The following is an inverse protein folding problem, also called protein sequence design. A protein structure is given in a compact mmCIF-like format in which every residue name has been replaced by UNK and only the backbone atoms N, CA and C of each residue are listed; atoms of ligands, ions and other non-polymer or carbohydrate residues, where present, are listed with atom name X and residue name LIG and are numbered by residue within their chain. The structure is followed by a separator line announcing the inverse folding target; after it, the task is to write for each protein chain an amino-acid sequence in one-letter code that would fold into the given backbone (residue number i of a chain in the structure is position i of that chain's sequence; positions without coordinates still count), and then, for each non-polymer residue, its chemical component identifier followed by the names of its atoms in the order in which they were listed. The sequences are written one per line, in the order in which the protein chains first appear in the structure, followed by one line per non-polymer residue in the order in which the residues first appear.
data_IF_615480669144
#
_entry.id   IF_615480669144
#
_cell.length_a   1.000
_cell.length_b   1.000
_cell.length_c   1.000
_cell.angle_alpha   90.00
_cell.angle_beta   90.00
_cell.angle_gamma   90.00
#
_symmetry.space_group_name_H-M   'P 1'
#
loop_
_entity.id
_entity.type
_entity.pdbx_description
1 polymer ?
#
# COMPACT_ATOMS: atom_id res chain seq x y z
N UNK A 1 22.45 -12.05 5.81
CA UNK A 1 22.26 -11.01 4.56
C UNK A 1 21.79 -9.76 5.17
N UNK A 2 22.78 -8.72 5.86
CA UNK A 2 22.41 -7.08 6.12
C UNK A 2 22.82 -7.03 4.83
N UNK A 3 21.43 -6.80 4.06
CA UNK A 3 21.51 -5.48 3.22
C UNK A 3 21.31 -4.24 3.53
N UNK A 4 22.51 -3.28 3.80
CA UNK A 4 22.78 -2.04 4.33
C UNK A 4 21.16 -1.08 4.77
N UNK A 5 20.29 -1.38 4.10
CA UNK A 5 19.33 -0.83 3.65
C UNK A 5 17.90 -1.59 4.28
N UNK A 6 18.21 -2.64 5.31
CA UNK A 6 16.55 -3.01 5.72
C UNK A 6 17.61 -3.73 7.35
N UNK A 7 16.67 -3.02 8.48
CA UNK A 7 17.23 -3.35 9.80
C UNK A 7 15.90 -4.25 10.49
N UNK A 8 15.73 -5.24 11.37
CA UNK A 8 14.96 -5.37 11.72
C UNK A 8 15.09 -5.03 13.74
N UNK A 9 13.90 -4.56 13.87
CA UNK A 9 13.28 -4.61 15.30
C UNK A 9 12.68 -6.08 15.92
N UNK A 10 13.30 -6.86 16.52
CA UNK A 10 13.53 -7.93 16.73
C UNK A 10 11.63 -8.16 17.50
N UNK A 11 11.55 -7.47 18.74
CA UNK A 11 10.37 -7.13 19.62
C UNK A 11 9.07 -7.28 18.83
N UNK A 12 9.44 -6.31 17.99
CA UNK A 12 7.72 -6.39 16.96
C UNK A 12 7.73 -7.21 15.85
N UNK A 13 8.43 -7.80 15.73
CA UNK A 13 9.12 -8.64 14.48
C UNK A 13 8.71 -7.71 13.07
N UNK A 14 9.51 -6.26 13.28
CA UNK A 14 9.28 -5.26 12.57
C UNK A 14 10.42 -4.96 11.38
N UNK A 15 10.74 -4.98 10.50
CA UNK A 15 11.66 -5.23 8.83
C UNK A 15 11.50 -3.17 9.24
N UNK A 16 12.13 -2.57 8.90
CA UNK A 16 12.87 -0.85 8.45
C UNK A 16 13.50 -1.03 7.39
N UNK A 17 12.95 -0.52 5.95
CA UNK A 17 13.69 -0.39 5.08
C UNK A 17 13.94 1.35 5.06
N UNK A 18 15.00 1.75 5.32
CA UNK A 18 15.93 3.12 5.11
C UNK A 18 15.19 3.81 3.75
N UNK A 19 15.15 5.25 4.35
CA UNK A 19 14.64 6.07 3.38
C UNK A 19 15.39 6.13 1.79
N UNK A 20 15.22 6.12 0.97
CA UNK A 20 16.02 6.00 -1.06
C UNK A 20 16.14 4.80 -1.15
N UNK A 21 16.18 3.72 -0.19
CA UNK A 21 16.34 2.57 -0.73
C UNK A 21 16.02 2.07 -2.21
N UNK A 22 16.60 0.99 -2.34
CA UNK A 22 16.41 0.30 -3.92
C UNK A 22 16.52 -0.71 -4.03
N UNK A 23 15.73 -1.98 -4.38
CA UNK A 23 15.67 -3.04 -4.91
C UNK A 23 15.35 -3.36 -5.99
N UNK A 24 16.13 -4.41 -6.63
CA UNK A 24 15.60 -5.11 -8.00
C UNK A 24 15.22 -6.40 -8.02
N UNK A 25 15.45 -7.29 -6.93
CA UNK A 25 14.75 -8.60 -6.70
C UNK A 25 13.45 -8.75 -5.86
N UNK A 26 12.73 -9.15 -6.08
CA UNK A 26 11.02 -9.53 -5.22
C UNK A 26 11.36 -9.27 -3.50
N UNK A 27 11.02 -8.52 -3.07
CA UNK A 27 11.15 -8.27 -1.40
C UNK A 27 10.07 -8.89 -0.85
N UNK A 28 10.02 -10.32 -0.28
CA UNK A 28 9.38 -11.14 0.37
C UNK A 28 10.25 -10.78 2.03
N UNK A 29 9.01 -10.46 3.37
CA UNK A 29 9.96 -10.31 4.43
C UNK A 29 8.40 -10.96 5.30
N UNK A 30 9.06 -11.56 6.18
CA UNK A 30 8.04 -12.54 6.88
C UNK A 30 7.98 -11.69 8.66
N UNK A 31 6.87 -10.87 8.35
CA UNK A 31 6.79 -9.48 9.68
C UNK A 31 6.17 -8.54 9.26
N UNK A 32 6.24 -7.72 9.98
CA UNK A 32 5.57 -6.68 9.90
C UNK A 32 6.91 -5.53 8.87
N UNK A 33 6.55 -4.67 8.09
CA UNK A 33 7.36 -3.75 7.05
C UNK A 33 6.95 -2.48 7.12
N UNK A 34 7.86 -1.86 7.22
CA UNK A 34 8.13 0.09 7.37
C UNK A 34 9.17 0.06 6.19
N UNK A 35 8.56 0.93 5.40
CA UNK A 35 9.26 0.90 4.40
C UNK A 35 9.52 2.95 4.36
N UNK A 36 10.77 3.30 4.46
CA UNK A 36 10.99 4.93 4.07
C UNK A 36 10.62 5.39 3.19
N UNK A 37 10.64 6.81 3.17
CA UNK A 37 10.48 7.70 2.32
C UNK A 37 11.29 7.15 0.73
N UNK A 38 10.88 7.66 -0.41
CA UNK A 38 11.39 7.66 -1.63
C UNK A 38 11.98 6.32 -2.14
N UNK A 39 11.33 5.44 -2.08
CA UNK A 39 12.35 3.86 -2.07
C UNK A 39 11.79 3.09 -3.56
N UNK A 40 12.57 2.84 -3.92
CA UNK A 40 12.44 1.96 -5.10
C UNK A 40 12.34 0.64 -5.35
N UNK A 41 11.34 -0.05 -5.63
CA UNK A 41 11.16 -1.64 -6.18
C UNK A 41 11.12 -1.58 -7.24
N UNK A 42 12.03 -2.58 -7.90
CA UNK A 42 11.85 -2.89 -9.91
C UNK A 42 10.89 -4.10 -9.24
N UNK A 43 10.90 -4.84 -8.64
CA UNK A 43 9.61 -5.87 -8.57
C UNK A 43 8.84 -5.84 -7.72
N UNK A 44 7.98 -7.23 -7.23
CA UNK A 44 7.07 -7.44 -6.37
C UNK A 44 7.65 -7.53 -4.57
N UNK A 45 6.62 -6.70 -3.84
CA UNK A 45 7.29 -6.40 -2.24
C UNK A 45 5.65 -6.90 -1.75
N UNK A 46 6.23 -7.91 -0.66
CA UNK A 46 5.22 -8.58 0.07
C UNK A 46 5.62 -8.84 1.77
N UNK A 47 4.70 -8.38 2.48
CA UNK A 47 5.41 -8.93 3.91
C UNK A 47 3.85 -9.65 4.38
N UNK A 48 4.36 -10.38 5.33
CA UNK A 48 2.97 -11.40 5.66
C UNK A 48 2.42 -10.49 6.84
N UNK A 49 3.19 -9.28 7.46
CA UNK A 49 2.25 -8.43 8.79
C UNK A 49 1.45 -7.49 7.66
N UNK A 50 1.52 -5.82 8.84
CA UNK A 50 1.42 -5.13 8.25
C UNK A 50 2.56 -4.42 7.54
N UNK A 51 2.13 -3.74 6.20
CA UNK A 51 2.95 -3.10 5.28
C UNK A 51 2.69 -1.14 5.59
N UNK A 52 4.06 -0.41 5.76
CA UNK A 52 3.80 1.03 5.64
C UNK A 52 4.66 1.48 4.81
N UNK A 53 4.25 2.07 3.57
CA UNK A 53 5.10 2.38 2.52
C UNK A 53 5.09 3.75 2.50
N UNK A 54 6.21 4.73 2.79
CA UNK A 54 6.91 5.79 2.87
C UNK A 54 5.95 6.85 1.49
N UNK A 55 6.42 7.91 1.61
CA UNK A 55 5.42 8.73 1.20
C UNK A 55 6.15 9.03 -0.27
N UNK A 56 5.94 8.74 -1.54
CA UNK A 56 6.93 9.31 -2.85
C UNK A 56 7.60 7.66 -3.25
N UNK A 57 7.14 6.45 -2.72
CA UNK A 57 7.80 5.21 -3.06
C UNK A 57 7.37 4.92 -4.43
N UNK A 58 8.02 4.13 -5.14
CA UNK A 58 7.58 3.18 -6.45
C UNK A 58 8.17 2.19 -6.20
N UNK A 59 6.47 1.21 -6.74
CA UNK A 59 6.90 -0.18 -6.82
C UNK A 59 6.78 -0.85 -7.82
N UNK A 60 7.18 -1.44 -8.57
CA UNK A 60 7.12 -1.58 -10.15
C UNK A 60 6.11 -3.25 -10.29
N UNK A 61 6.05 -4.31 -9.39
CA UNK A 61 5.50 -5.11 -9.03
C UNK A 61 4.10 -5.02 -8.24
N UNK A 62 3.57 -6.02 -8.06
CA UNK A 62 2.38 -6.04 -7.13
C UNK A 62 3.13 -5.70 -5.71
N UNK A 63 2.06 -5.31 -4.52
CA UNK A 63 2.18 -5.37 -3.37
C UNK A 63 1.04 -6.44 -2.50
N UNK A 64 1.98 -6.75 -1.60
CA UNK A 64 1.16 -8.11 -0.48
C UNK A 64 1.42 -7.58 0.85
N UNK A 65 -0.02 -7.86 1.72
CA UNK A 65 -0.08 -7.44 3.02
C UNK A 65 -0.88 -8.06 4.00
N UNK A 66 -0.67 -8.29 5.12
CA UNK A 66 -1.98 -8.51 5.92
C UNK A 66 -2.64 -7.13 6.16
N UNK A 67 -2.36 -6.17 6.51
CA UNK A 67 -2.67 -4.42 6.42
C UNK A 67 -1.68 -4.04 6.10
N UNK A 68 -2.18 -2.92 5.11
CA UNK A 68 -1.05 -1.97 4.34
C UNK A 68 -1.80 -0.45 4.30
N UNK A 69 -0.83 0.62 4.38
CA UNK A 69 -1.15 1.71 4.64
C UNK A 69 0.06 2.02 3.27
N UNK A 70 -0.55 3.27 2.19
CA UNK A 70 0.15 3.18 1.04
C UNK A 70 0.44 4.95 1.28
N UNK A 71 1.60 5.07 1.07
CA UNK A 71 2.38 6.49 0.89
C UNK A 71 1.53 7.09 0.59
N UNK A 72 2.21 8.41 0.58
CA UNK A 72 1.14 9.82 -0.05
C UNK A 72 2.37 9.77 -1.80
N UNK A 73 1.46 9.97 -2.82
CA UNK A 73 2.24 10.33 -3.94
C UNK A 73 3.01 8.89 -4.10
N UNK A 74 2.85 7.72 -3.79
CA UNK A 74 3.32 6.40 -4.21
C UNK A 74 2.49 6.24 -5.33
N UNK A 75 3.44 5.57 -5.87
CA UNK A 75 3.55 4.71 -7.65
C UNK A 75 3.43 3.15 -7.16
N UNK A 76 2.12 2.62 -7.79
CA UNK A 76 2.70 0.65 -7.42
C UNK A 76 2.42 0.69 -9.02
N UNK A 77 2.52 0.20 -9.90
CA UNK A 77 2.32 -0.28 -11.39
C UNK A 77 1.51 -1.27 -11.40
N UNK A 78 1.84 -2.26 -10.08
CA UNK A 78 0.74 -3.81 -10.17
C UNK A 78 -0.57 -3.48 -9.37
N UNK A 79 -0.75 -4.54 -8.79
CA UNK A 79 -2.29 -4.70 -7.91
C UNK A 79 -1.72 -4.90 -6.58
N UNK A 80 -1.98 -3.90 -5.33
CA UNK A 80 -2.40 -4.09 -3.96
C UNK A 80 -3.55 -5.26 -3.96
N UNK A 81 -2.97 -6.66 -2.86
CA UNK A 81 -3.70 -7.25 -2.13
C UNK A 81 -3.47 -7.34 -0.66
N UNK A 82 -4.38 -7.00 0.39
CA UNK A 82 -4.70 -6.79 1.34
C UNK A 82 -5.59 -8.03 2.24
N UNK A 83 -5.19 -8.57 2.91
CA UNK A 83 -6.50 -9.59 3.84
C UNK A 83 -7.23 -9.29 4.80
N UNK A 84 -6.65 -7.71 5.25
CA UNK A 84 -7.77 -6.71 6.18
C UNK A 84 -7.81 -5.49 5.78
N UNK A 85 -7.20 -4.50 6.10
CA UNK A 85 -7.57 -2.56 5.91
C UNK A 85 -6.81 -2.59 4.81
N UNK A 86 -6.91 -1.55 3.82
CA UNK A 86 -5.84 -1.21 3.14
C UNK A 86 -6.20 0.52 2.91
N UNK A 87 -5.16 1.61 3.64
CA UNK A 87 -5.47 2.59 3.53
C UNK A 87 -4.86 3.54 2.53
N UNK A 88 -4.98 3.91 1.42
CA UNK A 88 -4.12 5.32 0.34
C UNK A 88 -4.04 6.42 0.92
N UNK A 89 -3.06 7.14 0.97
CA UNK A 89 -2.63 8.41 1.08
C UNK A 89 -3.12 9.38 -0.07
N UNK A 90 -2.60 10.10 0.25
CA UNK A 90 -3.00 11.47 -1.10
C UNK A 90 -2.28 11.23 -1.92
N UNK A 91 -3.15 11.22 -3.71
CA UNK A 91 -2.22 11.44 -4.63
C UNK A 91 -1.32 10.23 -5.43
N UNK A 92 -1.56 8.87 -4.64
CA UNK A 92 -1.10 7.99 -4.71
C UNK A 92 -1.48 7.54 -6.41
N UNK A 93 -1.31 6.52 -6.73
CA UNK A 93 -1.20 6.24 -7.83
C UNK A 93 -0.89 4.29 -8.22
N UNK A 94 -1.91 3.56 -8.20
CA UNK A 94 -2.44 2.18 -8.58
C UNK A 94 -2.56 1.88 -9.18
N UNK A 95 -1.47 1.11 -10.40
CA UNK A 95 -2.27 0.84 -11.88
C UNK A 95 -2.82 -0.40 -12.33
N UNK A 96 -2.55 -1.07 -11.01
CA UNK A 96 -3.56 -2.42 -10.64
C UNK A 96 -4.96 -2.13 -10.25
N UNK A 97 -5.33 -2.98 -9.62
CA UNK A 97 -6.79 -3.16 -8.68
C UNK A 97 -6.30 -3.35 -6.98
N UNK A 98 -7.14 -2.45 -6.34
CA UNK A 98 -6.95 -2.35 -5.13
C UNK A 98 -7.92 -3.89 -4.71
N UNK A 99 -7.71 -4.67 -3.94
CA UNK A 99 -8.25 -5.87 -3.40
C UNK A 99 -8.02 -5.83 -1.84
N UNK A 100 -9.12 -5.73 -1.00
CA UNK A 100 -8.93 -6.12 1.10
C UNK A 100 -10.20 -6.66 1.48
N UNK A 101 -9.79 -7.59 2.15
CA UNK A 101 -10.46 -8.43 2.91
C UNK A 101 -11.35 -7.69 4.09
N UNK A 102 -10.79 -6.04 4.33
CA UNK A 102 -11.09 -5.52 5.36
C UNK A 102 -11.91 -4.43 4.70
N UNK A 103 -11.81 -3.11 4.99
CA UNK A 103 -12.14 -1.82 4.87
C UNK A 103 -11.27 -0.90 4.21
N UNK A 104 -11.46 -0.56 3.24
CA UNK A 104 -10.82 0.50 2.03
C UNK A 104 -11.09 2.16 2.53
N UNK A 105 -9.52 2.99 2.68
CA UNK A 105 -9.66 4.40 2.58
C UNK A 105 -8.95 4.64 1.88
N UNK A 106 -9.92 5.44 1.09
CA UNK A 106 -9.06 6.44 -0.39
C UNK A 106 -9.31 7.74 0.04
N UNK A 107 -7.69 8.59 0.08
CA UNK A 107 -7.41 10.05 0.68
C UNK A 107 -7.34 10.85 -0.96
N UNK A 108 -7.71 12.02 -1.25
CA UNK A 108 -7.87 12.99 -2.33
C UNK A 108 -7.10 12.60 -3.21
N UNK A 109 -6.95 12.61 -4.50
CA UNK A 109 -6.44 12.35 -5.81
C UNK A 109 -5.50 10.96 -5.91
N UNK A 110 -5.82 10.16 -5.27
CA UNK A 110 -6.01 8.29 -5.25
C UNK A 110 -6.63 8.37 -6.80
N UNK A 111 -5.30 7.11 -7.49
CA UNK A 111 -5.96 6.92 -8.71
C UNK A 111 -5.36 5.25 -8.98
N UNK A 112 -6.94 4.58 -9.09
CA UNK A 112 -6.59 3.09 -8.82
C UNK A 112 -7.61 2.45 -10.21
N UNK A 113 -7.10 1.32 -10.62
CA UNK A 113 -8.22 0.50 -11.33
C UNK A 113 -9.76 0.05 -10.58
N UNK A 114 -10.07 -1.34 -10.58
CA UNK A 114 -10.67 -1.77 -9.62
C UNK A 114 -10.83 -1.42 -7.96
N UNK A 115 -11.43 -1.09 -7.63
CA UNK A 115 -11.20 -1.28 -5.48
C UNK A 115 -12.49 -1.63 -5.52
N UNK A 116 -11.78 -2.85 -4.70
CA UNK A 116 -12.96 -4.17 -3.95
C UNK A 116 -12.45 -4.28 -2.89
N UNK A 117 -13.41 -3.72 -2.07
CA UNK A 117 -13.26 -4.22 0.01
C UNK A 117 -14.59 -4.96 0.29
N UNK A 118 -14.43 -6.29 0.95
CA UNK A 118 -15.40 -6.90 1.65
C UNK A 118 -16.26 -6.35 2.84
N UNK A 119 -15.61 -5.29 2.86
CA UNK A 119 -15.42 -4.36 4.53
C UNK A 119 -16.51 -2.78 3.63
N UNK A 120 -16.27 -1.80 4.34
CA UNK A 120 -16.52 -0.32 3.99
C UNK A 120 -15.78 0.01 2.90
N UNK A 121 -15.93 1.02 2.20
CA UNK A 121 -15.10 1.92 1.12
C UNK A 121 -15.20 2.99 1.64
N UNK A 122 -14.13 3.88 2.31
CA UNK A 122 -14.53 5.29 2.53
C UNK A 122 -13.34 6.47 1.20
N UNK A 123 -14.10 6.91 1.44
CA UNK A 123 -13.78 8.11 -0.10
C UNK A 123 -13.87 9.44 0.50
N UNK A 124 -12.59 9.73 0.32
CA UNK A 124 -12.40 11.54 0.90
C UNK A 124 -11.78 12.22 -0.13
N UNK A 125 -12.52 13.29 -0.54
CA UNK A 125 -12.31 14.27 -1.33
C UNK A 125 -12.40 13.42 -3.03
N UNK A 126 -11.81 14.04 -3.80
CA UNK A 126 -12.03 13.23 -5.19
C UNK A 126 -10.79 12.34 -5.65
N UNK A 127 -10.96 10.82 -5.66
CA UNK A 127 -10.39 10.09 -6.37
C UNK A 127 -10.65 9.57 -7.72
N UNK A 128 -10.27 8.81 -8.58
CA UNK A 128 -9.99 8.85 -10.15
C UNK A 128 -10.27 6.94 -9.72
N UNK A 129 -11.29 6.00 -9.96
CA UNK A 129 -11.23 4.62 -9.48
C UNK A 129 -12.09 4.46 -10.87
N UNK A 130 -11.51 2.89 -11.20
CA UNK A 130 -12.57 2.44 -12.35
C UNK A 130 -13.64 2.01 -11.70
N UNK A 131 -13.75 1.55 -11.04
CA UNK A 131 -15.24 0.37 -10.15
C UNK A 131 -15.17 0.56 -9.04
N UNK A 132 -16.12 0.61 -7.97
CA UNK A 132 -15.95 0.75 -6.77
C UNK A 132 -17.06 -0.81 -6.28
N UNK A 133 -16.46 -1.73 -5.68
CA UNK A 133 -16.89 -2.73 -5.02
C UNK A 133 -17.25 -2.95 -3.56
N UNK A 134 -17.57 -2.19 -2.72
CA UNK A 134 -17.89 -3.09 -1.03
C UNK A 134 -18.78 -3.96 -0.83
N UNK A 135 -18.44 -4.48 0.06
CA UNK A 135 -19.49 -5.89 0.94
C UNK A 135 -20.48 -5.28 1.69
N UNK A 136 -19.94 -4.20 2.18
CA UNK A 136 -20.87 -3.64 3.06
C UNK A 136 -21.39 -2.18 2.49
N UNK A 137 -20.56 -1.07 2.61
CA UNK A 137 -20.89 0.41 2.16
C UNK A 137 -20.01 1.13 1.68
N UNK A 138 -20.29 2.41 0.31
CA UNK A 138 -19.38 3.17 0.16
C UNK A 138 -19.95 4.52 1.01
N UNK A 139 -18.84 5.01 1.38
CA UNK A 139 -19.01 6.20 2.33
C UNK A 139 -18.04 7.48 1.66
N UNK A 140 -18.62 8.52 0.51
CA UNK A 140 -18.22 9.70 0.52
C UNK A 140 -18.15 10.34 1.13
N UNK A 141 -16.46 11.62 1.45
CA UNK A 141 -16.97 12.52 2.52
C UNK A 141 -16.37 13.77 0.85
N UNK A 142 -16.79 15.17 1.38
CA UNK A 142 -16.54 16.09 0.74
C UNK A 142 -15.05 16.79 1.81
N UNK A 143 -13.79 17.08 0.65
CA UNK A 143 -12.98 17.60 1.36
C UNK A 143 -13.25 19.05 1.70
N UNK A 144 -13.15 19.58 2.71
CA UNK A 144 -13.63 20.99 3.32
C UNK A 144 -11.98 21.78 2.47
#
# INVERSE_FOLDING_TARGET
METDFISKHKDSDTFIIKKSSFFEAPVHLKGNLIVGNNCNFWSDLAATGSLQLGKGTAVKGSVRAASMIIGAHSVIAGSVKTEQDCTVLDGARIGGNIVAGGKIMLRPNVKAGIVDAVGNIELTGKSYVAELRAGAKIIATKQL
#
